data_IF_531222588542
#
_entry.id   IF_531222588542
#
_cell.length_a   1.000
_cell.length_b   1.000
_cell.length_c   1.000
_cell.angle_alpha   90.00
_cell.angle_beta   90.00
_cell.angle_gamma   90.00
#
_symmetry.space_group_name_H-M   'P 1'
#
loop_
_entity.id
_entity.type
_entity.pdbx_description
1 polymer ?
#
# COMPACT_ATOMS: atom_id res chain seq x y z
N UNK A 1 -21.76 -1.32 -0.03
CA UNK A 1 -21.27 -1.06 1.37
C UNK A 1 -19.75 -1.86 1.59
N UNK A 2 -20.49 -3.30 1.53
CA UNK A 2 -19.66 -4.66 1.99
C UNK A 2 -17.91 -4.47 1.42
N UNK A 3 -17.75 -3.83 0.18
CA UNK A 3 -16.70 -3.30 0.08
C UNK A 3 -15.87 -2.46 0.65
N UNK A 4 -16.25 -1.03 1.07
CA UNK A 4 -15.69 -0.50 2.31
C UNK A 4 -14.72 -1.00 3.46
N UNK A 5 -16.25 -2.27 3.92
CA UNK A 5 -15.59 -2.63 5.54
C UNK A 5 -15.13 -3.98 5.21
N UNK A 6 -15.09 -4.19 3.90
CA UNK A 6 -13.40 -5.07 3.42
C UNK A 6 -12.13 -4.45 3.61
N UNK A 7 -12.19 -3.29 2.81
CA UNK A 7 -11.11 -2.07 2.98
C UNK A 7 -10.74 -2.06 4.04
N UNK A 8 -11.51 -1.81 5.03
CA UNK A 8 -10.97 -1.03 6.31
C UNK A 8 -10.52 -2.30 7.09
N UNK A 9 -11.62 -3.46 7.45
CA UNK A 9 -10.46 -4.58 7.59
C UNK A 9 -9.15 -5.07 7.43
N UNK A 10 -9.40 -4.65 5.97
CA UNK A 10 -7.57 -5.12 5.21
C UNK A 10 -6.71 -4.20 5.80
N UNK A 11 -7.00 -2.54 5.81
CA UNK A 11 -6.55 -1.76 6.94
C UNK A 11 -5.77 -2.08 8.14
N UNK A 12 -6.72 -2.58 8.82
CA UNK A 12 -6.81 -3.03 10.23
C UNK A 12 -5.66 -4.04 10.52
N UNK A 13 -5.94 -5.28 8.93
CA UNK A 13 -4.82 -6.14 9.34
C UNK A 13 -3.65 -5.89 9.35
N UNK A 14 -2.97 -4.98 8.13
CA UNK A 14 -2.13 -4.03 8.27
C UNK A 14 -1.09 -3.64 9.20
N UNK A 15 -2.35 -2.78 10.01
CA UNK A 15 -1.74 -1.80 11.14
C UNK A 15 -1.81 -3.00 12.41
N UNK A 16 -2.54 -3.98 12.66
CA UNK A 16 -2.03 -5.19 13.53
C UNK A 16 -0.75 -5.50 13.21
N UNK A 17 -0.47 -6.26 11.80
CA UNK A 17 1.07 -6.17 11.61
C UNK A 17 2.01 -5.99 12.26
N UNK A 18 2.29 -4.36 11.55
CA UNK A 18 3.01 -3.58 12.05
C UNK A 18 3.19 -3.34 13.55
N UNK A 19 1.83 -3.25 14.10
CA UNK A 19 2.20 -3.22 16.02
C UNK A 19 2.49 -4.36 16.48
N UNK A 20 2.66 -5.79 16.18
CA UNK A 20 2.34 -7.13 16.80
C UNK A 20 3.94 -7.84 15.77
N UNK A 21 4.52 -7.71 15.01
CA UNK A 21 5.27 -8.07 14.58
C UNK A 21 6.86 -7.51 15.00
N UNK A 22 7.64 -8.51 15.34
CA UNK A 22 9.07 -7.85 15.54
C UNK A 22 10.22 -7.86 14.67
N UNK A 23 9.92 -8.83 13.40
CA UNK A 23 10.56 -8.93 12.78
C UNK A 23 10.51 -7.67 11.58
N UNK A 24 11.33 -6.85 11.01
CA UNK A 24 11.33 -6.41 10.35
C UNK A 24 10.96 -6.30 9.08
N UNK A 25 11.10 -7.51 8.36
CA UNK A 25 10.86 -7.74 6.71
C UNK A 25 8.98 -7.96 6.83
N UNK A 26 8.80 -8.36 8.02
CA UNK A 26 7.00 -8.52 8.64
C UNK A 26 6.53 -6.96 8.12
N UNK A 27 7.22 -6.28 9.18
CA UNK A 27 6.64 -5.06 9.86
C UNK A 27 6.68 -4.39 8.17
N UNK A 28 7.60 -4.16 7.09
CA UNK A 28 8.00 -3.77 5.35
C UNK A 28 6.63 -4.60 4.82
N UNK A 29 5.91 -5.54 5.15
CA UNK A 29 4.91 -6.52 4.22
C UNK A 29 3.91 -5.96 4.84
N UNK A 30 3.44 -5.76 5.86
CA UNK A 30 2.23 -5.37 6.73
C UNK A 30 1.74 -3.83 6.06
N UNK A 31 3.31 -2.44 6.54
CA UNK A 31 2.76 -1.70 5.67
C UNK A 31 2.17 -1.44 4.74
N UNK A 32 3.32 -2.42 3.11
CA UNK A 32 2.50 -2.54 2.15
C UNK A 32 1.21 -3.23 1.63
N UNK A 33 0.97 -3.79 2.66
CA UNK A 33 -0.98 -4.09 2.93
C UNK A 33 -1.68 -3.06 3.03
N UNK A 34 -0.87 -2.11 4.30
CA UNK A 34 -2.14 -0.72 4.48
C UNK A 34 -1.72 -0.22 3.59
N UNK A 35 -0.78 0.45 2.47
CA UNK A 35 -1.29 1.35 1.43
C UNK A 35 -1.89 0.70 0.49
N UNK A 36 -1.71 -0.83 -0.09
CA UNK A 36 -2.62 -1.38 -0.90
C UNK A 36 -4.50 -1.14 -0.33
N UNK A 37 -4.23 -1.44 0.25
CA UNK A 37 -5.22 -1.23 1.03
C UNK A 37 -6.26 0.11 1.09
N UNK A 38 -5.49 1.61 1.56
CA UNK A 38 -5.42 2.61 1.03
C UNK A 38 -5.59 2.83 -0.02
N UNK A 39 -4.89 2.60 -1.32
CA UNK A 39 -5.21 2.59 -2.57
C UNK A 39 -6.52 1.68 -2.82
N UNK A 40 -6.63 0.76 -2.35
CA UNK A 40 -7.89 0.38 -2.76
C UNK A 40 -9.36 1.36 -2.16
N UNK A 41 -9.39 1.55 -1.23
CA UNK A 41 -10.38 2.82 -0.40
C UNK A 41 -10.07 3.80 -1.51
N UNK A 42 -9.40 4.66 -2.21
CA UNK A 42 -9.41 5.69 -3.03
C UNK A 42 -9.79 4.87 -4.36
N UNK A 43 -9.91 3.88 -4.80
CA UNK A 43 -10.54 3.61 -6.18
C UNK A 43 -11.99 3.24 -5.91
N UNK A 44 -12.38 3.11 -4.81
CA UNK A 44 -13.65 2.49 -4.84
C UNK A 44 -14.61 4.15 -4.32
N UNK A 45 -13.63 5.19 -3.95
CA UNK A 45 -14.83 6.17 -4.51
C UNK A 45 -14.55 6.93 -5.67
N UNK A 46 -13.64 6.47 -6.64
CA UNK A 46 -14.19 6.64 -7.97
C UNK A 46 -15.24 5.97 -8.63
N UNK A 47 -15.67 4.69 -8.35
CA UNK A 47 -16.29 4.10 -8.69
C UNK A 47 -17.67 4.68 -8.80
N UNK A 48 -18.48 3.94 -10.47
CA UNK A 48 -19.81 4.40 -10.41
C UNK A 48 -20.26 2.87 -11.00
N UNK A 49 -21.58 2.91 -10.62
CA UNK A 49 -22.49 1.30 -11.21
C UNK A 49 -22.53 1.48 -12.45
N UNK A 50 -22.52 1.04 -13.48
CA UNK A 50 -22.73 0.63 -14.86
C UNK A 50 -21.81 2.00 -15.76
N UNK A 51 -20.72 2.74 -15.20
CA UNK A 51 -19.82 3.47 -15.53
C UNK A 51 -18.92 2.52 -16.21
N UNK A 52 -18.46 2.64 -17.88
CA UNK A 52 -17.07 2.24 -18.71
C UNK A 52 -15.79 2.86 -18.23
N UNK A 53 -14.52 2.22 -18.69
CA UNK A 53 -13.34 2.86 -18.20
C UNK A 53 -13.17 4.97 -18.64
N UNK A 54 -12.40 5.30 -18.15
CA UNK A 54 -11.77 6.42 -18.36
C UNK A 54 -10.96 6.43 -19.34
N UNK A 55 -11.26 6.13 -20.61
CA UNK A 55 -10.50 6.15 -21.45
C UNK A 55 -11.17 6.61 -23.09
N UNK A 56 -10.42 7.56 -23.36
CA UNK A 56 -11.39 8.18 -24.77
C UNK A 56 -10.82 7.49 -26.06
N UNK A 57 -11.65 6.39 -26.45
CA UNK A 57 -11.54 6.14 -27.52
C UNK A 57 -11.99 6.50 -28.70
N UNK A 58 -11.23 6.56 -30.23
CA UNK A 58 -12.43 6.65 -30.80
C UNK A 58 -13.58 6.05 -31.40
N UNK A 59 -14.73 6.30 -31.26
CA UNK A 59 -15.88 5.13 -31.44
C UNK A 59 -16.30 4.65 -29.84
N UNK A 60 -16.21 4.99 -29.01
CA UNK A 60 -16.38 4.55 -27.67
C UNK A 60 -18.29 5.25 -27.49
N UNK A 61 -19.01 4.54 -26.84
CA UNK A 61 -20.23 5.34 -26.70
C UNK A 61 -20.27 6.05 -25.47
N UNK A 62 -20.87 7.32 -25.97
CA UNK A 62 -21.01 8.34 -24.71
C UNK A 62 -21.72 7.54 -23.29
N UNK A 63 -21.17 6.95 -23.08
CA UNK A 63 -21.89 6.54 -21.55
C UNK A 63 -21.11 6.81 -20.32
N UNK A 64 -21.88 6.97 -19.20
CA UNK A 64 -21.38 7.24 -18.28
C UNK A 64 -19.55 6.41 -17.84
N UNK A 65 -18.49 7.64 -17.83
CA UNK A 65 -17.08 7.13 -17.54
C UNK A 65 -17.18 7.42 -15.48
N UNK A 66 -15.98 6.19 -15.09
CA UNK A 66 -15.55 6.37 -13.97
C UNK A 66 -14.66 7.78 -13.90
N UNK A 67 -14.79 8.10 -12.71
CA UNK A 67 -13.51 9.49 -12.31
C UNK A 67 -12.38 9.02 -12.23
N UNK A 68 -11.66 9.53 -13.39
CA UNK A 68 -10.38 9.46 -13.87
C UNK A 68 -9.07 9.72 -12.67
N UNK A 69 -9.94 10.53 -12.07
CA UNK A 69 -8.98 11.51 -10.81
C UNK A 69 -8.41 10.45 -9.94
N UNK A 70 -9.18 9.47 -9.26
CA UNK A 70 -8.83 8.57 -8.55
C UNK A 70 -7.76 7.25 -8.72
N UNK A 71 -8.08 7.23 -10.26
CA UNK A 71 -7.01 6.44 -11.28
C UNK A 71 -5.21 6.96 -10.95
N UNK A 72 -5.41 8.22 -11.22
CA UNK A 72 -4.09 9.02 -11.32
C UNK A 72 -3.78 9.26 -10.18
N UNK A 73 -4.21 9.28 -9.20
CA UNK A 73 -3.74 9.48 -7.60
C UNK A 73 -3.18 7.89 -7.16
N UNK A 74 -3.99 7.18 -7.27
CA UNK A 74 -3.48 5.55 -6.89
C UNK A 74 -1.92 5.28 -7.69
N UNK A 75 -1.85 5.61 -8.92
CA UNK A 75 -1.06 5.42 -9.99
C UNK A 75 0.29 5.76 -9.70
N UNK A 76 0.05 7.26 -9.09
CA UNK A 76 1.34 8.09 -8.74
C UNK A 76 1.67 7.19 -7.05
N UNK A 77 0.68 6.76 -6.26
CA UNK A 77 0.94 6.22 -4.71
C UNK A 77 1.65 5.12 -4.98
N UNK A 78 1.28 3.99 -6.22
CA UNK A 78 2.03 2.89 -6.08
C UNK A 78 3.43 3.23 -6.19
N UNK A 79 3.89 4.05 -7.51
CA UNK A 79 5.20 4.28 -7.50
C UNK A 79 6.39 4.86 -6.29
N UNK A 80 5.49 5.74 -5.33
CA UNK A 80 5.98 6.17 -3.77
C UNK A 80 6.24 5.17 -3.47
N UNK A 81 5.00 4.09 -3.11
CA UNK A 81 5.46 3.00 -2.22
C UNK A 81 6.12 2.21 -2.82
N UNK A 82 6.44 1.51 -4.20
CA UNK A 82 7.62 1.08 -4.14
C UNK A 82 9.02 1.34 -4.02
N UNK A 83 8.90 2.79 -4.05
CA UNK A 83 10.47 3.73 -3.94
C UNK A 83 10.67 3.09 -2.08
N UNK A 84 9.78 3.71 -1.16
CA UNK A 84 9.58 3.53 0.59
C UNK A 84 9.75 2.08 0.50
N UNK A 85 9.13 0.68 -0.52
CA UNK A 85 9.66 0.00 -0.40
C UNK A 85 10.79 -1.00 -0.22
N UNK A 86 11.53 -0.46 -1.62
CA UNK A 86 13.27 -0.51 -1.76
C UNK A 86 14.09 -0.09 -0.75
N UNK A 87 13.54 1.68 -0.55
CA UNK A 87 14.77 1.81 0.62
C UNK A 87 14.61 1.43 1.91
N UNK A 88 13.75 0.53 2.44
CA UNK A 88 12.98 0.06 3.41
C UNK A 88 13.87 -1.30 3.79
N UNK A 89 13.87 -2.09 2.35
CA UNK A 89 14.58 -3.37 2.16
C UNK A 89 15.96 -2.96 2.17
N UNK A 90 16.20 -1.91 1.88
CA UNK A 90 17.93 -1.63 1.12
C UNK A 90 18.13 -1.15 2.83
N UNK A 91 17.59 -0.51 3.99
CA UNK A 91 18.07 -0.38 5.10
C UNK A 91 18.24 -1.82 5.98
N UNK A 92 17.20 -2.49 5.56
CA UNK A 92 16.94 -4.06 6.12
C UNK A 92 18.33 -4.86 6.12
N UNK A 93 18.39 -4.67 4.56
CA UNK A 93 19.82 -6.06 4.56
C UNK A 93 20.98 -5.08 4.93
N UNK A 94 21.37 -3.49 5.17
CA UNK A 94 22.55 -2.77 6.14
C UNK A 94 22.19 -3.35 7.29
N UNK A 95 20.85 -3.05 7.62
CA UNK A 95 21.10 -3.52 9.65
C UNK A 95 21.39 -5.19 9.13
N UNK A 96 20.92 -5.75 8.83
CA UNK A 96 21.18 -7.53 8.69
C UNK A 96 22.67 -7.82 8.49
N UNK A 97 22.97 -6.94 7.82
CA UNK A 97 24.91 -6.70 7.52
C UNK A 97 25.20 -6.67 8.78
N UNK A 98 24.89 -5.52 9.60
CA UNK A 98 25.63 -5.20 10.83
C UNK A 98 25.20 -6.39 12.19
N UNK A 99 24.22 -6.20 12.44
CA UNK A 99 23.87 -6.82 13.62
C UNK A 99 22.90 -8.65 13.17
N UNK A 100 23.50 -8.83 12.31
CA UNK A 100 22.98 -10.30 12.08
C UNK A 100 21.29 -10.38 12.29
N UNK A 101 20.69 -10.03 12.67
CA UNK A 101 18.92 -10.02 13.42
C UNK A 101 18.14 -9.49 12.08
N UNK A 102 16.98 -9.57 11.91
CA UNK A 102 16.01 -8.85 11.32
C UNK A 102 15.27 -8.59 12.63
N UNK A 103 15.28 -8.93 14.12
CA UNK A 103 14.38 -9.01 15.15
C UNK A 103 14.63 -6.97 15.55
N UNK A 104 13.52 -6.38 15.88
CA UNK A 104 13.99 -5.16 16.17
C UNK A 104 14.33 -4.94 17.25
N UNK A 105 13.74 -5.92 18.15
CA UNK A 105 14.02 -5.54 19.63
C UNK A 105 15.74 -6.43 19.64
N UNK A 106 16.50 -7.23 19.20
CA UNK A 106 18.33 -6.86 19.63
C UNK A 106 18.50 -6.19 18.57
N UNK A 107 18.35 -5.04 17.99
CA UNK A 107 18.95 -3.80 17.39
C UNK A 107 18.51 -2.68 18.56
N UNK A 108 19.13 -2.67 19.90
CA UNK A 108 18.73 -2.06 20.62
C UNK A 108 20.08 -1.82 21.59
N UNK A 109 20.83 -1.06 20.79
CA UNK A 109 22.04 -0.19 21.44
C UNK A 109 22.66 0.64 20.08
N UNK A 110 22.09 1.90 19.89
CA UNK A 110 23.23 2.66 20.31
C UNK A 110 24.18 3.05 20.83
N UNK A 111 25.00 1.79 21.38
CA UNK A 111 26.22 2.34 21.79
C UNK A 111 27.37 2.87 20.91
N UNK A 112 26.91 3.66 20.66
CA UNK A 112 28.01 5.36 20.37
C UNK A 112 28.24 6.10 21.49
#
# INVERSE_FOLDING_TARGET
>A
MTLYLLCFALFLVGLYGVLTKRDLVKIILSLSIMGYAANLFLILFGYKDGATYAILSEGAPAGPMVDPLPQALVLTSIVIELGITALLAAIVIRLFQKYSTFDITKIRRLSG
#
